data_IF_725696048088
#
_entry.id   IF_725696048088
#
_cell.length_a   1.000
_cell.length_b   1.000
_cell.length_c   1.000
_cell.angle_alpha   90.00
_cell.angle_beta   90.00
_cell.angle_gamma   90.00
#
_symmetry.space_group_name_H-M   'P 1'
#
loop_
_entity.id
_entity.type
_entity.pdbx_description
1 polymer ?
#
# COMPACT_ATOMS: atom_id res chain seq x y z
N UNK A 1 -0.20 5.85 2.86
CA UNK A 1 -1.58 6.07 3.23
C UNK A 1 -1.70 6.79 1.49
N UNK A 2 -2.94 6.51 1.25
CA UNK A 2 -3.89 7.17 -0.42
C UNK A 2 -3.54 6.24 -1.42
N UNK A 3 -3.06 5.38 -1.17
CA UNK A 3 -1.99 4.85 -2.32
C UNK A 3 -2.88 4.55 -3.80
N UNK A 4 -4.62 4.53 -3.59
CA UNK A 4 -5.51 4.38 -4.90
C UNK A 4 -5.92 5.52 -5.16
N UNK A 5 -5.36 6.79 -4.72
CA UNK A 5 -5.67 8.11 -5.31
C UNK A 5 -4.72 8.07 -6.33
N UNK A 6 -5.07 9.27 -7.24
CA UNK A 6 -4.20 9.55 -8.59
C UNK A 6 -2.92 10.16 -8.26
N UNK A 7 -2.59 10.90 -7.16
CA UNK A 7 -1.30 10.93 -6.27
C UNK A 7 -0.35 10.10 -5.90
N UNK A 8 -0.94 9.46 -5.06
CA UNK A 8 -0.75 8.21 -4.41
C UNK A 8 -0.05 7.16 -4.70
N UNK A 9 -1.02 6.75 -6.18
CA UNK A 9 -0.60 5.75 -7.03
C UNK A 9 0.54 6.12 -7.80
N UNK A 10 0.94 7.52 -8.36
CA UNK A 10 1.76 8.04 -8.75
C UNK A 10 3.28 7.65 -7.82
N UNK A 11 2.98 8.19 -6.79
CA UNK A 11 4.03 7.90 -5.76
C UNK A 11 4.56 6.26 -5.64
N UNK A 12 3.66 5.82 -5.26
CA UNK A 12 3.51 4.69 -5.26
C UNK A 12 4.75 3.84 -6.81
N UNK A 13 4.12 4.18 -7.77
CA UNK A 13 4.57 4.00 -9.35
C UNK A 13 6.32 4.60 -8.83
N UNK A 14 6.60 5.54 -8.45
CA UNK A 14 7.74 5.95 -8.36
C UNK A 14 9.05 5.13 -7.32
N UNK A 15 8.29 4.87 -6.31
CA UNK A 15 9.22 4.25 -5.55
C UNK A 15 9.36 3.32 -5.84
N UNK A 16 8.43 2.25 -6.28
CA UNK A 16 8.54 1.23 -7.18
C UNK A 16 9.72 0.84 -8.19
N UNK A 17 10.09 1.55 -9.19
CA UNK A 17 10.68 2.35 -10.01
C UNK A 17 11.63 2.76 -9.82
N UNK A 18 12.18 3.80 -8.98
CA UNK A 18 13.45 4.26 -8.63
C UNK A 18 13.94 4.23 -7.05
N UNK A 19 13.57 2.94 -6.56
CA UNK A 19 14.23 2.92 -5.26
C UNK A 19 13.81 0.80 -4.66
N UNK A 20 14.22 0.65 -3.51
CA UNK A 20 14.07 -0.32 -3.71
C UNK A 20 13.91 -0.86 -2.42
N UNK A 21 12.61 0.33 -2.16
CA UNK A 21 11.25 0.61 -0.99
C UNK A 21 10.92 -0.56 -0.65
N UNK A 22 10.43 -1.30 0.26
CA UNK A 22 9.46 -2.47 0.62
C UNK A 22 8.34 -1.29 1.79
N UNK A 23 6.84 -1.36 0.60
CA UNK A 23 5.80 -0.07 0.71
C UNK A 23 5.17 -1.72 1.72
N UNK A 24 3.82 -1.04 2.31
CA UNK A 24 3.27 -1.15 3.40
C UNK A 24 2.01 -0.12 3.05
N UNK A 25 0.91 -0.40 2.36
CA UNK A 25 -0.14 0.14 1.76
C UNK A 25 -1.40 -0.09 2.61
N UNK A 26 -1.28 0.99 3.33
CA UNK A 26 -3.14 1.21 4.10
C UNK A 26 -4.05 1.16 3.19
N UNK A 27 -5.31 0.57 2.80
CA UNK A 27 -6.50 0.48 2.01
C UNK A 27 -7.46 0.32 2.47
N UNK A 28 -8.68 1.22 3.00
CA UNK A 28 -9.91 1.07 2.95
C UNK A 28 -10.43 -0.28 2.08
N UNK A 29 -10.86 -1.65 2.71
CA UNK A 29 -11.08 -3.12 1.85
C UNK A 29 -11.48 -4.02 3.24
N UNK A 30 -12.20 -4.63 2.38
CA UNK A 30 -12.91 -5.52 3.62
C UNK A 30 -11.86 -6.81 4.03
N UNK A 31 -10.77 -6.86 3.18
CA UNK A 31 -10.02 -7.68 3.29
C UNK A 31 -8.57 -7.88 2.30
N UNK A 32 -7.34 -8.36 3.01
CA UNK A 32 -6.46 -8.21 2.53
C UNK A 32 -6.52 -8.39 0.53
N UNK A 33 -7.32 -9.23 -0.28
CA UNK A 33 -7.62 -9.76 -1.04
C UNK A 33 -8.03 -8.58 -2.33
N UNK A 34 -9.29 -8.29 -1.03
CA UNK A 34 -9.64 -6.95 -1.75
C UNK A 34 -8.93 -5.65 -1.47
N UNK A 35 -8.09 -5.96 -0.92
CA UNK A 35 -7.37 -4.54 -0.77
C UNK A 35 -6.00 -4.81 -1.89
N UNK A 36 -5.57 -5.82 -2.49
CA UNK A 36 -4.35 -6.14 -3.82
C UNK A 36 -5.03 -5.71 -4.70
N UNK A 37 -6.75 -6.01 -4.86
CA UNK A 37 -7.53 -5.77 -6.13
C UNK A 37 -7.33 -4.30 -6.55
N UNK A 38 -7.61 -3.90 -5.45
CA UNK A 38 -7.58 -2.19 -5.40
C UNK A 38 -6.35 -1.12 -6.08
N UNK A 39 -5.21 -1.79 -5.05
CA UNK A 39 -3.43 -1.57 -5.61
C UNK A 39 -3.95 -1.83 -7.16
N UNK A 40 -3.77 -3.07 -7.40
CA UNK A 40 -3.44 -3.39 -8.91
C UNK A 40 -4.42 -2.29 -9.69
N UNK A 41 -5.64 -2.30 -9.66
CA UNK A 41 -6.76 -1.39 -10.36
C UNK A 41 -6.00 -0.43 -10.73
N UNK A 42 -5.52 0.61 -9.34
CA UNK A 42 -5.10 1.79 -9.61
C UNK A 42 -3.47 2.19 -10.24
N UNK A 43 -2.97 1.13 -9.81
CA UNK A 43 -1.21 0.85 -10.48
C UNK A 43 -1.37 0.61 -11.77
N UNK A 44 -2.19 -0.19 -12.33
CA UNK A 44 -2.58 -0.90 -14.24
C UNK A 44 -3.04 0.67 -15.02
N UNK A 45 -3.46 1.39 -14.37
CA UNK A 45 -3.81 2.75 -14.80
C UNK A 45 -2.53 4.14 -15.03
N UNK A 46 -2.01 3.96 -13.96
CA UNK A 46 -0.86 3.92 -13.74
C UNK A 46 0.56 4.06 -15.34
N UNK A 47 0.81 2.64 -15.00
CA UNK A 47 1.57 1.75 -15.86
C UNK A 47 1.08 0.47 -16.12
N UNK A 48 0.50 0.79 -17.49
CA UNK A 48 -0.15 -0.37 -18.24
C UNK A 48 0.86 -1.39 -18.04
N UNK A 49 2.20 -1.43 -18.45
CA UNK A 49 3.16 -2.52 -18.31
C UNK A 49 3.67 -3.01 -16.83
N UNK A 50 3.09 -2.57 -15.91
CA UNK A 50 3.42 -2.65 -14.13
C UNK A 50 3.07 -4.78 -14.29
N UNK A 51 4.59 -5.32 -14.39
CA UNK A 51 5.05 -6.18 -13.85
C UNK A 51 4.17 -6.93 -12.33
N UNK A 52 3.38 -7.56 -12.52
CA UNK A 52 2.99 -8.14 -11.19
C UNK A 52 3.70 -8.90 -10.51
N UNK A 53 4.59 -9.30 -10.58
CA UNK A 53 5.69 -10.42 -9.99
C UNK A 53 6.44 -9.36 -8.93
N UNK A 54 7.24 -8.53 -9.20
CA UNK A 54 7.93 -7.86 -8.43
C UNK A 54 7.32 -6.51 -7.32
N UNK A 55 6.22 -5.80 -7.98
CA UNK A 55 5.15 -5.56 -6.66
C UNK A 55 4.92 -6.41 -6.04
N UNK A 56 4.17 -7.56 -6.03
CA UNK A 56 3.77 -8.82 -5.00
C UNK A 56 5.11 -9.00 -3.94
N UNK A 57 6.41 -9.32 -4.27
CA UNK A 57 7.47 -9.02 -3.12
C UNK A 57 7.61 -7.98 -2.35
N UNK A 58 7.07 -6.41 -2.97
CA UNK A 58 7.86 -5.35 -2.30
C UNK A 58 6.63 -4.35 -1.59
N UNK A 59 5.39 -5.06 -1.94
CA UNK A 59 4.32 -4.54 -1.18
C UNK A 59 2.83 -5.47 -0.19
N UNK A 60 3.36 -4.85 0.93
CA UNK A 60 2.35 -5.27 1.52
C UNK A 60 1.17 -4.64 2.34
N UNK A 61 -0.09 -4.92 1.16
CA UNK A 61 -1.84 -4.53 1.52
C UNK A 61 -2.52 -5.01 3.37
N UNK A 62 -2.50 -3.78 3.61
CA UNK A 62 -3.30 -3.98 4.73
C UNK A 62 -4.55 -2.94 4.63
N UNK A 63 -5.76 -3.85 5.15
CA UNK A 63 -7.06 -3.33 5.03
C UNK A 63 -6.97 -2.59 6.10
N UNK A 64 -7.29 -1.28 6.06
CA UNK A 64 -7.40 -0.26 7.27
C UNK A 64 -7.84 0.90 7.09
N UNK A 65 -8.64 1.81 7.60
CA UNK A 65 -9.07 3.07 7.86
C UNK A 65 -8.05 3.98 9.14
N UNK A 66 -7.59 4.86 8.27
CA UNK A 66 -7.10 6.30 9.22
C UNK A 66 -7.78 6.75 10.17
N UNK A 67 -9.07 6.90 10.17
CA UNK A 67 -10.11 7.31 10.82
C UNK A 67 -10.19 6.67 12.24
N UNK A 68 -9.67 5.46 12.41
CA UNK A 68 -10.02 4.08 13.30
C UNK A 68 -9.01 4.00 14.35
N UNK A 69 -9.22 3.80 15.33
CA UNK A 69 -7.78 3.64 16.12
C UNK A 69 -7.25 2.27 16.06
N UNK A 70 -5.66 2.40 16.15
CA UNK A 70 -4.56 1.36 15.28
C UNK A 70 -5.14 1.52 13.96
N UNK A 71 -5.34 2.58 13.16
CA UNK A 71 -5.64 2.08 12.00
C UNK A 71 -6.52 0.68 11.43
N UNK A 72 -7.51 0.67 12.25
CA UNK A 72 -8.01 -0.52 12.32
C UNK A 72 -7.18 -1.58 11.63
N UNK A 73 -5.70 -1.75 12.49
CA UNK A 73 -5.35 -3.19 12.04
C UNK A 73 -5.81 -3.99 13.44
N UNK A 74 -5.38 -5.32 12.82
CA UNK A 74 -5.39 -6.20 14.32
C UNK A 74 -4.08 -5.58 14.93
N UNK A 75 -3.97 -6.18 16.27
CA UNK A 75 -2.93 -5.92 17.18
C UNK A 75 -1.57 -6.11 16.66
N UNK A 76 -1.19 -7.68 16.23
CA UNK A 76 -0.04 -7.61 15.68
C UNK A 76 0.40 -7.16 14.14
N UNK A 77 -0.58 -6.64 13.42
CA UNK A 77 -0.62 -6.05 12.18
C UNK A 77 0.05 -4.20 12.71
N UNK A 78 -0.57 -4.03 13.65
CA UNK A 78 0.12 -2.62 14.13
C UNK A 78 1.40 -2.66 14.67
N UNK A 79 1.01 -3.67 15.20
CA UNK A 79 2.81 -3.87 16.22
C UNK A 79 3.97 -4.22 15.17
N UNK A 80 3.65 -4.83 13.69
CA UNK A 80 4.69 -5.20 13.07
C UNK A 80 4.96 -3.64 12.01
N UNK A 81 3.86 -2.80 12.02
CA UNK A 81 3.65 -1.94 11.22
C UNK A 81 5.00 -0.61 12.20
N UNK A 82 4.80 -0.41 13.28
CA UNK A 82 5.32 0.62 14.06
C UNK A 82 6.61 -0.16 14.39
N UNK A 83 7.27 -1.37 14.58
CA UNK A 83 8.22 -1.89 14.46
C UNK A 83 9.32 -1.47 13.47
N UNK A 84 8.51 -1.39 11.64
CA UNK A 84 8.56 -1.62 10.29
C UNK A 84 8.78 -0.24 9.72
N UNK A 85 8.15 0.38 10.14
CA UNK A 85 7.94 1.52 9.85
C UNK A 85 8.77 2.94 9.62
N UNK A 86 9.72 3.37 8.35
CA UNK A 86 10.58 4.39 9.00
C UNK A 86 10.50 5.76 8.38
N UNK A 87 9.10 5.54 7.30
CA UNK A 87 8.64 6.73 6.92
C UNK A 87 7.23 6.51 6.92
N UNK A 88 6.22 7.54 6.75
CA UNK A 88 5.23 7.63 6.50
C UNK A 88 4.84 8.69 5.49
N UNK A 89 4.45 8.46 4.50
CA UNK A 89 3.80 9.41 3.42
C UNK A 89 2.20 9.09 3.58
N UNK A 90 1.65 10.08 4.01
CA UNK A 90 -0.09 10.88 3.84
C UNK A 90 0.19 11.67 3.01
N UNK A 91 -1.19 11.12 1.75
CA UNK A 91 -1.62 11.99 0.82
C UNK A 91 -3.27 11.59 0.50
#
# INVERSE_FOLDING_TARGET
TGATGNIGAEIVNHLLRDSNARLTLLIRAKDSGSALSRIHESLSIIDPCFKSIEFRRRIRALPGDITLPNLGLPAGDYTNLVKKATHIIHC
#
